data_IF_070763615535
#
_entry.id   IF_070763615535
#
_cell.length_a   1.000
_cell.length_b   1.000
_cell.length_c   1.000
_cell.angle_alpha   90.00
_cell.angle_beta   90.00
_cell.angle_gamma   90.00
#
_symmetry.space_group_name_H-M   'P 1'
#
loop_
_entity.id
_entity.type
_entity.pdbx_description
1 polymer ?
#
# COMPACT_ATOMS: atom_id res chain seq x y z
N UNK A 1 -31.02 5.24 51.39
CA UNK A 1 -32.57 5.55 50.30
C UNK A 1 -32.28 7.48 50.75
N UNK A 2 -31.58 7.82 49.59
CA UNK A 2 -31.52 9.46 49.45
C UNK A 2 -31.19 9.57 48.33
N UNK A 3 -31.94 10.35 46.69
CA UNK A 3 -31.28 10.89 45.52
C UNK A 3 -30.46 12.22 45.83
N UNK A 4 -30.06 12.14 44.43
CA UNK A 4 -29.96 13.85 44.35
C UNK A 4 -29.75 13.85 42.89
N UNK A 5 -30.54 14.65 42.11
CA UNK A 5 -30.89 16.12 42.38
C UNK A 5 -30.11 16.16 40.87
N UNK A 6 -30.68 15.84 39.39
CA UNK A 6 -30.17 17.31 38.36
C UNK A 6 -30.62 18.67 38.46
N UNK A 7 -29.43 19.39 38.39
CA UNK A 7 -29.77 21.02 37.97
C UNK A 7 -29.31 21.29 37.05
N UNK A 8 -30.67 22.10 36.62
CA UNK A 8 -30.75 23.06 35.19
C UNK A 8 -30.18 23.85 35.48
N UNK A 9 -29.49 25.04 34.60
CA UNK A 9 -29.54 26.32 34.91
C UNK A 9 -30.16 26.57 33.36
N UNK A 10 -30.99 27.64 33.34
CA UNK A 10 -31.17 28.14 31.93
C UNK A 10 -31.29 29.82 31.91
N UNK A 11 -30.85 30.55 30.90
CA UNK A 11 -31.08 32.00 30.67
C UNK A 11 -29.82 32.83 31.05
N UNK A 12 -30.17 33.91 30.21
CA UNK A 12 -29.95 34.60 28.95
C UNK A 12 -29.57 36.03 29.02
N UNK A 13 -29.19 36.53 28.41
CA UNK A 13 -29.08 38.31 28.20
C UNK A 13 -28.99 38.44 26.44
N UNK A 14 -29.27 39.14 26.01
CA UNK A 14 -29.19 39.88 24.89
C UNK A 14 -29.87 39.58 23.41
N UNK A 15 -30.69 39.56 22.81
CA UNK A 15 -31.54 39.79 21.56
C UNK A 15 -30.97 41.52 20.82
N UNK A 16 -31.33 41.46 19.60
CA UNK A 16 -31.48 42.24 18.35
C UNK A 16 -30.14 43.56 18.27
N UNK A 17 -29.61 42.70 17.11
CA UNK A 17 -29.84 44.00 16.11
C UNK A 17 -29.67 43.22 14.25
N UNK A 18 -31.01 43.24 13.83
CA UNK A 18 -31.03 43.30 12.07
C UNK A 18 -31.12 41.53 11.76
N UNK A 19 -32.96 41.89 11.35
CA UNK A 19 -33.23 41.29 10.35
C UNK A 19 -33.04 41.97 8.95
N UNK A 20 -32.34 41.34 8.36
CA UNK A 20 -33.12 41.19 6.72
C UNK A 20 -32.28 39.69 5.90
N UNK A 21 -32.61 38.84 6.04
CA UNK A 21 -32.59 38.03 4.88
C UNK A 21 -33.08 36.50 4.61
N UNK A 22 -33.60 36.10 3.21
CA UNK A 22 -34.84 35.02 3.71
C UNK A 22 -34.58 34.09 4.23
N UNK A 23 -35.83 33.04 4.93
CA UNK A 23 -35.91 31.52 5.85
C UNK A 23 -35.35 30.21 4.29
N UNK A 24 -34.16 29.84 4.31
CA UNK A 24 -34.06 28.92 3.37
C UNK A 24 -34.22 27.70 4.58
N UNK A 25 -35.68 27.23 4.32
CA UNK A 25 -35.64 25.90 4.69
C UNK A 25 -34.74 25.08 3.51
N UNK A 26 -34.30 24.40 4.70
CA UNK A 26 -33.32 23.01 4.44
C UNK A 26 -34.19 22.04 4.88
N UNK A 27 -34.93 21.11 3.84
CA UNK A 27 -35.47 20.18 4.00
C UNK A 27 -34.26 19.26 4.55
N UNK A 28 -34.74 18.18 4.99
CA UNK A 28 -34.13 16.93 5.26
C UNK A 28 -34.34 16.05 4.27
N UNK A 29 -34.12 15.95 2.99
CA UNK A 29 -34.06 14.85 2.11
C UNK A 29 -33.07 13.57 2.59
N UNK A 30 -33.89 12.84 3.55
CA UNK A 30 -33.22 11.10 3.40
C UNK A 30 -34.24 10.53 2.13
N UNK A 31 -33.29 10.75 1.10
CA UNK A 31 -33.57 9.91 -0.54
C UNK A 31 -32.32 9.10 -0.40
N UNK A 32 -32.43 7.97 -0.02
CA UNK A 32 -31.87 6.94 -0.44
C UNK A 32 -31.22 6.51 -1.47
N UNK A 33 -30.11 7.02 -2.21
CA UNK A 33 -29.53 7.17 -3.78
C UNK A 33 -29.29 6.09 -4.08
N UNK A 34 -29.80 4.98 -4.86
CA UNK A 34 -28.98 3.88 -5.28
C UNK A 34 -27.95 3.77 -5.72
N UNK A 35 -26.68 3.57 -5.38
CA UNK A 35 -25.38 3.58 -5.95
C UNK A 35 -25.54 2.36 -6.75
N UNK A 36 -25.74 2.53 -7.79
CA UNK A 36 -25.92 1.85 -9.21
C UNK A 36 -24.23 1.56 -9.72
N UNK A 37 -23.47 0.22 -9.22
CA UNK A 37 -21.96 -0.24 -10.19
C UNK A 37 -22.28 0.19 -11.31
N UNK A 38 -21.67 1.16 -12.04
CA UNK A 38 -21.40 1.64 -13.32
C UNK A 38 -19.94 2.22 -13.22
N UNK A 39 -18.86 1.32 -12.56
CA UNK A 39 -17.33 1.28 -13.26
C UNK A 39 -17.27 0.17 -14.32
N UNK A 40 -16.72 0.48 -15.60
CA UNK A 40 -16.67 -0.58 -16.46
C UNK A 40 -15.42 -1.48 -16.69
N UNK A 41 -16.20 -2.93 -16.45
CA UNK A 41 -15.23 -3.83 -16.99
C UNK A 41 -14.25 -4.63 -15.91
N UNK A 42 -14.35 -5.51 -15.08
CA UNK A 42 -14.00 -6.56 -14.73
C UNK A 42 -13.45 -7.05 -16.03
N UNK A 43 -13.03 -6.78 -16.92
CA UNK A 43 -11.23 -7.47 -17.75
C UNK A 43 -10.66 -7.97 -16.62
N UNK A 44 -10.55 -9.59 -16.81
CA UNK A 44 -9.59 -10.05 -15.83
C UNK A 44 -8.59 -9.50 -16.84
N UNK A 45 -7.68 -8.62 -16.68
CA UNK A 45 -6.06 -8.28 -16.89
C UNK A 45 -5.19 -9.71 -17.16
N UNK A 46 -4.96 -10.66 -18.26
CA UNK A 46 -4.08 -11.49 -18.10
C UNK A 46 -2.98 -11.40 -17.34
N UNK A 47 -2.30 -12.24 -16.09
CA UNK A 47 -1.00 -11.93 -16.05
C UNK A 47 0.00 -11.27 -16.80
N UNK A 48 0.82 -10.42 -16.28
CA UNK A 48 2.22 -10.48 -17.16
C UNK A 48 3.21 -11.45 -16.86
N UNK A 49 3.67 -11.06 -18.65
CA UNK A 49 4.53 -11.83 -19.18
C UNK A 49 5.38 -12.29 -18.03
N UNK A 50 6.37 -13.70 -17.44
CA UNK A 50 7.38 -14.32 -17.21
C UNK A 50 8.73 -13.34 -18.08
N UNK A 51 9.77 -13.64 -17.38
CA UNK A 51 10.76 -12.76 -18.52
C UNK A 51 11.24 -13.48 -19.49
N UNK A 52 10.80 -14.69 -19.92
CA UNK A 52 11.34 -15.90 -20.91
C UNK A 52 9.79 -15.68 -21.64
N UNK A 53 8.54 -15.50 -20.86
CA UNK A 53 7.61 -15.09 -21.91
C UNK A 53 7.45 -13.38 -22.75
N UNK A 54 8.43 -12.34 -22.03
CA UNK A 54 8.91 -11.61 -22.16
C UNK A 54 10.04 -11.61 -23.29
N UNK A 55 10.78 -12.53 -23.43
CA UNK A 55 12.10 -12.71 -24.30
C UNK A 55 11.37 -12.90 -25.69
N UNK A 56 10.26 -14.06 -25.52
CA UNK A 56 9.51 -14.91 -26.61
C UNK A 56 8.32 -14.23 -27.28
N UNK A 57 7.93 -13.04 -26.72
CA UNK A 57 7.31 -12.12 -26.82
C UNK A 57 8.06 -11.00 -28.31
N UNK A 58 9.60 -10.42 -27.25
CA UNK A 58 10.05 -10.13 -28.25
C UNK A 58 10.82 -10.62 -29.42
N UNK A 59 11.53 -11.62 -29.13
CA UNK A 59 11.59 -12.61 -30.26
C UNK A 59 10.51 -12.50 -31.84
N UNK A 60 9.17 -12.90 -30.97
CA UNK A 60 8.22 -12.94 -32.12
C UNK A 60 7.89 -11.42 -32.65
N UNK A 61 7.92 -10.33 -31.85
CA UNK A 61 7.73 -9.42 -32.61
C UNK A 61 8.65 -8.93 -33.68
N UNK A 62 9.74 -9.01 -33.15
CA UNK A 62 11.17 -9.24 -34.07
C UNK A 62 10.88 -9.92 -35.92
N UNK A 63 10.43 -11.12 -35.19
CA UNK A 63 10.37 -11.59 -36.24
C UNK A 63 8.83 -11.49 -37.15
N UNK A 64 8.20 -10.83 -37.03
CA UNK A 64 7.23 -10.61 -37.48
C UNK A 64 7.42 -8.95 -38.21
N UNK A 65 7.93 -8.16 -37.48
CA UNK A 65 8.60 -6.87 -38.32
C UNK A 65 9.57 -7.02 -39.16
N UNK A 66 10.13 -7.95 -39.27
CA UNK A 66 11.07 -8.56 -40.73
C UNK A 66 10.22 -8.59 -42.03
N UNK A 67 9.22 -9.21 -41.23
CA UNK A 67 8.30 -9.55 -42.57
C UNK A 67 7.54 -8.45 -43.06
N UNK A 68 7.42 -7.54 -42.24
CA UNK A 68 6.72 -6.12 -42.78
C UNK A 68 7.72 -5.06 -43.68
N UNK A 69 7.40 -4.20 -44.50
CA UNK A 69 7.88 -3.67 -45.11
C UNK A 69 8.43 -2.10 -43.74
N UNK A 70 9.84 -1.77 -44.07
CA UNK A 70 10.68 -0.76 -43.29
C UNK A 70 9.75 0.76 -42.96
N UNK A 71 8.80 0.71 -42.98
CA UNK A 71 8.06 2.14 -42.76
C UNK A 71 6.59 1.94 -42.64
N UNK A 72 6.58 0.57 -41.73
CA UNK A 72 4.84 0.24 -41.68
C UNK A 72 4.89 0.86 -40.12
N UNK A 73 3.70 2.14 -40.29
CA UNK A 73 3.22 2.06 -39.37
C UNK A 73 1.88 1.36 -38.50
N UNK A 74 2.82 0.83 -36.76
CA UNK A 74 1.34 0.35 -36.12
C UNK A 74 0.19 0.87 -36.09
N UNK A 75 0.21 2.14 -35.91
CA UNK A 75 -1.64 2.43 -36.23
C UNK A 75 -2.69 2.18 -37.73
N UNK A 76 -1.71 2.20 -38.53
CA UNK A 76 -2.31 1.09 -39.93
C UNK A 76 -2.59 -0.16 -40.10
N UNK A 77 -2.44 -0.81 -39.22
CA UNK A 77 -2.02 -1.62 -38.93
C UNK A 77 -3.62 -2.10 -38.90
N UNK A 78 -4.32 -3.94 -40.04
CA UNK A 78 -5.35 -4.57 -39.85
C UNK A 78 -5.96 -5.18 -38.38
N UNK A 79 -6.85 -5.32 -37.56
CA UNK A 79 -6.88 -5.84 -36.26
C UNK A 79 -6.86 -7.39 -36.48
N UNK A 80 -6.97 -7.52 -37.63
CA UNK A 80 -6.28 -9.38 -37.51
C UNK A 80 -4.96 -9.33 -37.52
N UNK A 81 -4.29 -8.28 -38.16
CA UNK A 81 -2.34 -8.14 -37.68
C UNK A 81 -2.40 -8.25 -36.37
N UNK A 82 -2.99 -6.97 -35.96
CA UNK A 82 -2.80 -6.35 -34.61
C UNK A 82 -3.08 -7.61 -33.39
N UNK A 83 -4.08 -8.90 -33.79
CA UNK A 83 -4.45 -9.76 -33.15
C UNK A 83 -3.18 -10.81 -33.05
N UNK A 84 -2.76 -11.24 -34.53
CA UNK A 84 -1.80 -11.86 -34.29
C UNK A 84 -0.37 -11.52 -33.77
N UNK A 85 -0.07 -10.37 -33.79
CA UNK A 85 1.11 -9.98 -33.57
C UNK A 85 0.78 -9.78 -31.40
N UNK A 86 -0.38 -10.09 -31.20
CA UNK A 86 -0.73 -10.25 -29.88
C UNK A 86 -0.12 -11.69 -29.58
N UNK A 87 0.89 -11.79 -28.80
CA UNK A 87 1.78 -13.49 -28.64
C UNK A 87 0.76 -13.86 -27.77
N UNK A 88 0.37 -15.69 -27.60
CA UNK A 88 -0.15 -16.49 -27.12
C UNK A 88 0.59 -16.52 -26.27
N UNK A 89 0.59 -16.32 -24.92
CA UNK A 89 1.69 -16.83 -23.72
C UNK A 89 0.26 -18.41 -23.36
N UNK A 90 1.46 -18.96 -22.83
CA UNK A 90 0.63 -20.25 -21.72
C UNK A 90 1.25 -19.50 -20.55
N UNK A 91 0.48 -19.14 -19.53
CA UNK A 91 0.77 -18.65 -18.34
C UNK A 91 1.82 -19.72 -17.26
N UNK A 92 2.44 -19.10 -16.60
CA UNK A 92 3.44 -20.51 -15.78
C UNK A 92 1.58 -20.52 -14.76
N UNK A 93 2.05 -21.95 -14.16
CA UNK A 93 1.27 -22.60 -13.56
C UNK A 93 1.13 -21.66 -12.27
N UNK A 94 1.96 -21.41 -11.79
CA UNK A 94 1.91 -20.37 -10.62
C UNK A 94 0.83 -19.08 -10.76
N UNK A 95 1.00 -18.52 -12.07
CA UNK A 95 -0.22 -17.32 -12.21
C UNK A 95 -1.15 -18.01 -13.09
N UNK A 96 -1.51 -18.79 -13.24
CA UNK A 96 -2.83 -19.45 -13.66
C UNK A 96 -3.32 -19.71 -11.93
N UNK A 97 -2.69 -19.74 -10.95
CA UNK A 97 -2.69 -20.32 -9.64
C UNK A 97 -3.50 -19.10 -8.78
N UNK A 98 -2.70 -17.96 -9.06
CA UNK A 98 -2.89 -16.86 -7.88
C UNK A 98 -4.20 -16.02 -7.65
N UNK A 99 -5.36 -15.96 -7.11
CA UNK A 99 -5.98 -15.66 -7.09
C UNK A 99 -6.39 -13.87 -6.24
N UNK A 100 -6.95 -13.33 -6.17
CA UNK A 100 -7.26 -12.14 -5.96
C UNK A 100 -7.79 -12.42 -3.95
N UNK A 101 -8.37 -13.75 -4.13
CA UNK A 101 -8.80 -14.39 -2.85
C UNK A 101 -7.44 -14.85 -1.66
N UNK A 102 -6.75 -15.12 -2.56
CA UNK A 102 -5.15 -15.62 -1.60
C UNK A 102 -5.09 -14.09 -1.01
N UNK A 103 -5.37 -13.21 -0.91
CA UNK A 103 -4.73 -12.20 -0.17
C UNK A 103 -5.71 -11.37 0.72
N UNK A 104 -7.17 -12.32 0.75
CA UNK A 104 -8.48 -11.68 1.14
C UNK A 104 -7.57 -12.13 3.20
N UNK A 105 -7.75 -11.36 3.72
CA UNK A 105 -7.95 -11.02 4.76
C UNK A 105 -9.40 -10.16 5.31
N UNK A 106 -9.55 -11.21 6.37
CA UNK A 106 -10.79 -10.71 7.49
C UNK A 106 -10.08 -10.24 8.73
N UNK A 107 -10.11 -8.62 8.49
CA UNK A 107 -9.59 -7.64 8.97
C UNK A 107 -10.16 -7.53 10.37
N UNK A 108 -11.41 -7.19 10.22
CA UNK A 108 -12.48 -7.21 11.50
C UNK A 108 -12.27 -8.54 12.63
N UNK A 109 -11.81 -9.67 11.86
CA UNK A 109 -11.39 -11.07 13.05
C UNK A 109 -9.66 -10.77 13.60
N UNK A 110 -8.73 -10.57 12.16
CA UNK A 110 -7.62 -10.57 12.75
C UNK A 110 -7.10 -9.11 13.73
N UNK A 111 -7.94 -8.19 13.51
CA UNK A 111 -8.00 -7.12 14.51
C UNK A 111 -9.13 -6.89 15.36
N UNK A 112 -8.87 -7.73 16.92
CA UNK A 112 -10.20 -6.76 17.81
C UNK A 112 -9.75 -5.91 18.61
N UNK A 113 -11.00 -5.76 19.44
CA UNK A 113 -11.24 -4.39 19.95
C UNK A 113 -9.85 -4.32 20.95
N UNK A 114 -9.35 -5.12 22.05
CA UNK A 114 -8.35 -5.17 22.62
C UNK A 114 -6.70 -4.46 21.56
N UNK A 115 -6.63 -5.22 20.58
CA UNK A 115 -5.69 -4.79 19.36
C UNK A 115 -5.64 -3.19 18.97
N UNK A 116 -7.23 -3.35 18.67
CA UNK A 116 -7.02 -1.74 18.29
C UNK A 116 -6.77 -0.63 19.30
N UNK A 117 -6.98 -0.87 20.79
CA UNK A 117 -7.12 0.02 21.84
C UNK A 117 -5.44 -0.04 22.54
N UNK A 118 -4.75 -0.75 22.22
CA UNK A 118 -3.30 -1.10 22.01
C UNK A 118 -2.58 -0.51 21.03
N UNK A 119 -3.27 -0.68 20.04
CA UNK A 119 -2.93 0.16 18.72
C UNK A 119 -3.09 1.64 19.08
N UNK A 120 -3.90 1.99 19.35
CA UNK A 120 -4.61 3.43 19.93
C UNK A 120 -3.35 4.18 21.01
N UNK A 121 -3.08 3.25 21.63
CA UNK A 121 -2.56 3.24 23.03
C UNK A 121 -0.84 3.65 22.72
N UNK A 122 -0.54 2.03 22.48
CA UNK A 122 1.28 2.18 22.02
C UNK A 122 1.97 3.15 20.85
N UNK A 123 0.70 2.84 19.22
CA UNK A 123 0.83 3.32 18.41
C UNK A 123 1.65 2.46 17.08
N UNK A 124 1.87 1.49 17.49
CA UNK A 124 1.67 -0.03 16.22
C UNK A 124 1.53 -1.51 16.73
N UNK A 125 1.11 -1.90 15.73
CA UNK A 125 0.56 -2.95 16.34
C UNK A 125 1.74 -4.08 15.29
N UNK A 126 2.01 -6.10 15.64
CA UNK A 126 2.22 -6.78 14.38
C UNK A 126 1.70 -7.51 14.64
N UNK A 127 1.33 -8.03 13.13
CA UNK A 127 0.57 -9.57 12.53
C UNK A 127 1.57 -10.30 11.85
N UNK A 128 1.34 -11.68 12.31
CA UNK A 128 2.22 -13.24 11.81
C UNK A 128 1.57 -13.63 10.85
N UNK A 129 1.94 -14.54 10.13
CA UNK A 129 1.37 -15.03 9.06
C UNK A 129 -0.30 -14.94 8.17
N UNK A 130 0.08 -13.20 7.73
CA UNK A 130 -0.76 -12.51 7.16
C UNK A 130 -1.98 -13.07 6.42
N UNK A 131 -1.05 -13.38 5.38
CA UNK A 131 -1.65 -13.51 3.81
C UNK A 131 -1.58 -15.74 3.53
N UNK A 132 -1.93 -16.41 2.81
CA UNK A 132 -2.16 -17.82 2.82
C UNK A 132 -0.67 -17.03 1.93
N UNK A 133 0.48 -18.98 1.70
CA UNK A 133 1.37 -19.34 1.58
C UNK A 133 2.05 -18.74 -0.21
N UNK A 134 0.56 -19.01 -0.74
CA UNK A 134 0.50 -18.76 -2.26
C UNK A 134 0.70 -16.98 -2.56
N UNK A 135 0.02 -16.30 -1.89
CA UNK A 135 0.03 -14.80 -2.04
C UNK A 135 1.64 -14.30 -1.87
N UNK A 136 1.97 -14.94 -0.31
CA UNK A 136 3.38 -14.41 -0.07
C UNK A 136 4.01 -15.12 -1.04
N UNK A 137 4.55 -16.35 -1.54
CA UNK A 137 5.13 -16.54 -2.60
C UNK A 137 5.25 -16.07 -3.67
N UNK A 138 3.51 -15.45 -4.48
CA UNK A 138 3.62 -14.41 -5.54
C UNK A 138 4.76 -12.80 -5.13
N UNK A 139 4.10 -12.10 -3.88
CA UNK A 139 5.32 -11.37 -3.79
C UNK A 139 6.91 -11.12 -3.70
N UNK A 140 7.16 -12.48 -3.10
CA UNK A 140 8.77 -12.74 -3.10
C UNK A 140 9.07 -12.79 -4.29
N UNK A 141 8.73 -13.86 -5.15
CA UNK A 141 8.41 -13.87 -6.88
C UNK A 141 8.50 -12.21 -7.37
N UNK A 142 7.85 -11.82 -7.32
CA UNK A 142 7.28 -10.27 -7.65
C UNK A 142 8.53 -9.50 -7.80
N UNK A 143 8.77 -9.67 -6.37
CA UNK A 143 9.98 -8.59 -5.53
C UNK A 143 11.34 -9.25 -5.86
N UNK A 144 11.40 -10.14 -6.50
CA UNK A 144 12.81 -11.07 -7.08
C UNK A 144 13.73 -10.62 -8.47
N UNK A 145 11.79 -10.08 -8.84
CA UNK A 145 12.19 -9.84 -10.34
C UNK A 145 12.08 -8.57 -11.01
N UNK A 146 11.59 -7.73 -9.65
CA UNK A 146 11.49 -6.48 -10.07
C UNK A 146 13.22 -5.68 -9.99
N UNK A 147 13.24 -4.34 -11.15
CA UNK A 147 14.30 -3.78 -11.41
C UNK A 147 14.12 -2.60 -10.25
N UNK A 148 14.74 -2.75 -9.49
CA UNK A 148 14.85 -1.77 -8.16
C UNK A 148 15.69 -0.59 -8.66
N UNK A 149 15.03 0.51 -7.75
CA UNK A 149 16.28 1.93 -8.08
C UNK A 149 16.54 2.40 -6.90
N UNK A 150 17.38 3.27 -7.27
CA UNK A 150 17.93 3.77 -6.20
C UNK A 150 17.31 4.62 -4.68
N UNK A 151 17.13 4.57 -3.68
CA UNK A 151 15.85 5.27 -3.22
C UNK A 151 16.30 7.02 -2.60
N UNK A 152 15.99 7.79 -3.03
CA UNK A 152 16.43 9.14 -2.79
C UNK A 152 15.38 9.60 -1.67
N UNK A 153 16.16 10.55 -0.63
CA UNK A 153 15.47 11.57 0.28
C UNK A 153 13.91 12.62 -0.32
N UNK A 154 13.34 12.99 0.56
CA UNK A 154 12.54 14.25 -0.28
C UNK A 154 12.89 15.26 -0.92
N UNK A 155 14.23 15.54 -0.83
CA UNK A 155 14.94 16.69 -1.09
C UNK A 155 15.89 15.95 -2.79
N UNK A 156 15.67 14.82 -3.31
CA UNK A 156 16.28 14.53 -4.40
C UNK A 156 17.53 13.88 -3.83
N UNK A 157 17.95 14.37 -3.03
CA UNK A 157 19.75 13.62 -2.32
C UNK A 157 19.84 12.62 -2.01
N UNK A 158 20.62 11.62 -2.58
CA UNK A 158 21.24 10.49 -1.59
C UNK A 158 22.02 10.59 -1.18
N UNK A 159 21.86 9.98 0.49
CA UNK A 159 22.91 9.94 1.51
C UNK A 159 23.09 8.16 1.67
N UNK A 160 23.68 7.46 1.31
CA UNK A 160 24.16 6.30 1.85
C UNK A 160 24.56 6.43 2.92
N UNK A 161 24.43 7.52 3.59
CA UNK A 161 24.78 7.05 5.17
C UNK A 161 23.21 6.80 5.65
N UNK A 162 22.69 7.78 5.04
CA UNK A 162 21.47 7.56 6.06
C UNK A 162 20.33 6.65 5.87
N UNK A 163 19.99 6.59 4.41
CA UNK A 163 19.15 5.25 4.02
C UNK A 163 19.86 4.90 2.68
N UNK A 164 19.92 3.31 2.54
CA UNK A 164 20.60 2.85 1.62
C UNK A 164 19.44 1.13 0.88
N UNK A 165 18.47 1.34 1.10
CA UNK A 165 18.19 0.76 0.03
C UNK A 165 17.77 1.00 -1.32
N UNK A 166 17.49 -0.48 -1.97
CA UNK A 166 16.34 0.35 -3.11
C UNK A 166 15.21 0.03 -3.52
N UNK A 167 14.31 0.68 -4.07
CA UNK A 167 13.02 0.63 -4.05
C UNK A 167 12.35 0.64 -5.54
N UNK A 168 11.15 0.00 -5.52
CA UNK A 168 9.87 0.07 -6.64
C UNK A 168 8.80 -0.01 -6.22
N UNK A 169 8.41 1.08 -6.89
CA UNK A 169 7.04 1.50 -6.86
C UNK A 169 6.10 0.89 -7.36
N UNK A 170 4.95 0.24 -6.10
CA UNK A 170 3.76 -0.80 -7.10
C UNK A 170 2.78 -0.12 -7.90
N UNK A 171 3.17 -0.64 -8.96
CA UNK A 171 1.12 -0.05 -10.25
C UNK A 171 0.71 -1.22 -10.12
N UNK A 172 -0.63 -0.49 -10.99
CA UNK A 172 -1.21 -1.83 -11.38
C UNK A 172 -0.70 -2.95 -11.99
N UNK A 173 0.38 -3.02 -13.11
CA UNK A 173 0.94 -3.69 -13.75
C UNK A 173 2.17 -4.60 -12.67
N UNK A 174 1.95 -4.89 -11.31
CA UNK A 174 2.21 -5.64 -10.43
C UNK A 174 1.11 -6.46 -10.18
N UNK A 175 1.26 -7.44 -10.26
CA UNK A 175 -0.44 -8.45 -10.08
C UNK A 175 -0.25 -8.66 -8.65
N UNK A 176 1.12 -9.55 -7.95
CA UNK A 176 0.83 -9.83 -6.85
C UNK A 176 0.54 -8.24 -5.86
N UNK A 177 1.77 -7.38 -6.12
CA UNK A 177 1.54 -6.08 -5.11
C UNK A 177 0.56 -5.63 -5.47
N UNK A 178 -0.38 -4.99 -6.57
CA UNK A 178 -1.62 -4.73 -6.65
C UNK A 178 -2.63 -5.23 -5.54
N UNK A 179 -2.56 -6.96 -5.57
CA UNK A 179 -3.58 -7.80 -4.74
C UNK A 179 -2.95 -7.12 -3.47
N UNK A 180 -1.95 -7.16 -3.09
CA UNK A 180 -1.64 -6.74 -1.59
C UNK A 180 -2.10 -4.96 -0.93
N UNK A 181 -1.89 -4.18 -2.40
CA UNK A 181 -2.23 -2.78 -2.24
C UNK A 181 -3.91 -2.62 -1.87
N UNK A 182 -5.00 -4.11 -2.39
CA UNK A 182 -5.71 -4.04 -2.34
C UNK A 182 -6.33 -4.32 -1.01
N UNK A 183 -5.49 -5.40 -0.51
CA UNK A 183 -5.97 -5.70 0.73
C UNK A 183 -5.71 -4.79 1.67
N UNK A 184 -4.61 -4.03 1.73
CA UNK A 184 -4.23 -2.88 2.53
C UNK A 184 -5.29 -1.55 2.72
N UNK A 185 -5.49 -1.74 0.99
CA UNK A 185 -6.84 -0.96 1.17
C UNK A 185 -8.40 -1.35 2.02
N UNK A 186 -8.45 -2.26 1.81
CA UNK A 186 -9.75 -3.25 3.05
C UNK A 186 -9.42 -2.72 4.23
N UNK A 187 -7.82 -2.92 5.00
CA UNK A 187 -7.46 -2.43 5.88
C UNK A 187 -7.39 -0.80 6.61
N UNK A 188 -7.79 -0.11 5.58
CA UNK A 188 -8.05 1.68 5.29
C UNK A 188 -9.18 1.40 5.82
N UNK A 189 -9.67 0.95 5.36
CA UNK A 189 -11.82 0.94 5.22
C UNK A 189 -12.20 0.62 6.87
N UNK A 190 -11.22 -0.17 7.14
CA UNK A 190 -11.48 -0.80 8.78
C UNK A 190 -10.97 0.32 9.98
N UNK A 191 -10.11 1.06 9.06
CA UNK A 191 -9.02 1.81 10.20
C UNK A 191 -9.94 2.86 9.99
N UNK A 192 -10.97 3.40 8.98
CA UNK A 192 -11.77 4.52 9.02
C UNK A 192 -13.07 4.20 9.42
N UNK A 193 -13.53 3.28 9.80
CA UNK A 193 -14.68 3.27 10.18
C UNK A 193 -14.80 2.75 11.75
N UNK A 194 -13.38 2.57 11.94
CA UNK A 194 -13.17 2.39 13.83
C UNK A 194 -12.13 3.24 14.76
N UNK A 195 -11.67 3.73 13.79
CA UNK A 195 -10.56 4.63 14.48
C UNK A 195 -10.92 6.50 13.66
N UNK A 196 -11.75 6.39 12.76
CA UNK A 196 -11.88 7.85 11.89
C UNK A 196 -10.72 8.33 11.18
N UNK A 197 -9.45 7.59 10.67
CA UNK A 197 -8.57 7.82 10.56
C UNK A 197 -8.56 8.32 9.05
N UNK A 198 -9.28 8.86 8.38
CA UNK A 198 -9.28 9.98 7.63
C UNK A 198 -8.42 9.21 6.46
N UNK A 199 -8.07 8.30 6.22
CA UNK A 199 -7.55 7.90 5.19
C UNK A 199 -8.10 7.76 3.68
N UNK A 200 -7.39 8.07 2.64
CA UNK A 200 -8.04 8.65 1.12
C UNK A 200 -7.56 7.71 0.39
N UNK A 201 -6.38 7.09 0.43
CA UNK A 201 -5.80 6.28 -0.49
C UNK A 201 -4.14 6.02 0.82
N UNK A 202 -3.60 4.19 -0.05
CA UNK A 202 -2.55 3.62 0.18
C UNK A 202 -1.70 3.76 -1.13
N UNK A 203 -0.40 3.89 -1.09
CA UNK A 203 0.75 3.72 -1.93
C UNK A 203 1.38 2.87 -1.08
N UNK A 204 2.35 2.09 -1.98
CA UNK A 204 3.29 0.91 -1.84
C UNK A 204 4.63 0.86 -2.76
N UNK A 205 6.02 0.45 -1.88
CA UNK A 205 6.58 0.01 -2.86
C UNK A 205 7.60 -1.00 -2.52
N UNK A 206 7.75 -1.87 -3.40
CA UNK A 206 9.33 -3.39 -2.84
C UNK A 206 10.19 -2.03 -2.43
N UNK A 207 10.98 -2.94 -1.32
CA UNK A 207 11.88 -2.37 -0.91
C UNK A 207 12.73 -3.52 -0.64
N UNK A 208 14.19 -3.28 -0.97
CA UNK A 208 15.38 -3.90 -0.73
C UNK A 208 17.09 -3.30 -0.43
N UNK A 209 16.94 -3.84 0.77
CA UNK A 209 18.57 -3.57 1.47
C UNK A 209 19.75 -4.47 1.25
N UNK A 210 20.53 -4.43 0.18
CA UNK A 210 21.76 -4.66 0.51
C UNK A 210 22.67 -5.42 1.54
N UNK A 211 23.11 -6.52 1.94
CA UNK A 211 24.26 -6.63 3.36
C UNK A 211 24.74 -5.03 3.33
N UNK A 212 25.13 -5.13 4.66
CA UNK A 212 25.41 -3.67 5.18
C UNK A 212 25.16 -2.73 5.11
N UNK A 213 23.65 -2.60 4.91
CA UNK A 213 22.48 -1.21 4.85
C UNK A 213 21.58 -1.38 5.65
N UNK A 214 21.17 -0.33 6.13
CA UNK A 214 19.81 -0.15 7.19
C UNK A 214 19.30 1.31 6.24
N UNK A 215 18.11 1.82 7.30
CA UNK A 215 17.81 2.92 7.53
C UNK A 215 18.12 4.13 8.88
N UNK A 216 18.45 4.93 8.92
CA UNK A 216 18.52 5.89 10.16
C UNK A 216 17.03 6.39 10.94
N UNK A 217 17.07 6.26 12.28
CA UNK A 217 16.09 6.88 12.83
C UNK A 217 15.72 8.22 12.09
N UNK A 218 14.23 7.82 11.96
CA UNK A 218 13.28 9.06 10.78
C UNK A 218 11.84 8.40 11.51
N UNK A 219 11.05 9.62 11.20
CA UNK A 219 9.52 9.50 11.68
C UNK A 219 9.20 9.73 9.82
N UNK A 220 8.03 9.21 9.11
CA UNK A 220 7.72 8.79 8.10
C UNK A 220 7.00 10.14 7.25
N UNK A 221 6.89 10.84 8.67
CA UNK A 221 6.31 12.39 8.47
C UNK A 221 7.39 13.15 8.44
N UNK A 222 8.12 13.83 7.58
CA UNK A 222 8.98 14.97 7.65
C UNK A 222 8.30 16.27 8.29
N UNK A 223 9.07 17.45 8.55
CA UNK A 223 8.62 18.18 9.28
C UNK A 223 8.02 18.86 8.61
N UNK A 224 6.40 19.04 8.83
CA UNK A 224 5.69 20.04 7.76
C UNK A 224 5.25 19.39 7.22
N UNK A 225 4.71 18.10 6.98
CA UNK A 225 4.09 17.28 6.32
C UNK A 225 3.20 16.18 7.32
N UNK A 226 2.26 16.12 7.02
CA UNK A 226 1.19 15.17 7.87
C UNK A 226 0.34 14.44 7.11
N UNK A 227 0.46 14.22 6.01
CA UNK A 227 -0.17 13.41 5.10
C UNK A 227 -0.22 11.76 5.01
N UNK A 228 0.70 11.56 5.73
CA UNK A 228 0.97 10.15 5.71
C UNK A 228 0.53 9.85 7.31
N UNK A 229 -0.99 8.72 7.59
CA UNK A 229 -1.89 8.62 8.92
C UNK A 229 -0.91 7.58 9.45
N UNK A 230 -0.83 6.46 8.36
CA UNK A 230 -0.48 5.01 9.06
C UNK A 230 0.43 4.59 8.26
N UNK A 231 1.53 4.01 8.58
CA UNK A 231 2.38 3.41 7.90
C UNK A 231 2.47 1.44 8.27
N UNK A 232 3.16 0.72 7.43
CA UNK A 232 2.92 -0.59 7.09
C UNK A 232 4.34 -1.14 6.56
N UNK A 233 5.07 -2.58 6.70
CA UNK A 233 6.12 -3.09 6.36
C UNK A 233 5.63 -4.36 6.56
N UNK A 234 5.38 -5.07 5.01
CA UNK A 234 5.24 -6.52 5.34
C UNK A 234 6.48 -7.10 4.18
N UNK A 235 7.00 -7.76 5.37
CA UNK A 235 8.15 -8.91 5.43
C UNK A 235 8.17 -10.11 4.15
N UNK A 236 9.34 -10.80 3.44
CA UNK A 236 9.08 -11.47 2.68
C UNK A 236 10.52 -12.56 2.65
N UNK A 237 11.02 -12.48 3.79
CA UNK A 237 12.51 -12.79 4.13
C UNK A 237 12.08 -14.18 4.95
N UNK A 238 12.32 -15.43 4.48
CA UNK A 238 12.39 -16.72 4.70
C UNK A 238 13.66 -16.91 6.13
N UNK A 239 13.20 -17.54 6.68
CA UNK A 239 14.57 -18.32 7.60
C UNK A 239 15.43 -17.28 8.01
N UNK A 240 14.66 -15.89 8.82
CA UNK A 240 15.42 -14.67 9.08
C UNK A 240 16.44 -15.20 10.61
N UNK A 241 17.61 -14.81 11.11
CA UNK A 241 17.94 -14.83 12.41
C UNK A 241 18.23 -13.79 13.20
N UNK A 242 18.96 -14.10 14.51
CA UNK A 242 19.38 -12.65 15.05
C UNK A 242 20.67 -12.47 14.34
N UNK A 243 21.21 -13.08 13.65
CA UNK A 243 22.47 -12.64 13.42
C UNK A 243 22.85 -12.41 11.95
N UNK A 244 21.27 -12.20 11.42
CA UNK A 244 21.47 -11.62 10.43
C UNK A 244 20.97 -9.99 10.02
N UNK A 245 20.80 -9.56 11.25
CA UNK A 245 20.39 -8.34 11.69
C UNK A 245 19.30 -7.51 11.15
N UNK A 246 19.14 -6.71 10.74
CA UNK A 246 18.22 -5.76 9.42
C UNK A 246 16.31 -5.88 10.45
N UNK A 247 16.79 -5.44 11.84
CA UNK A 247 15.44 -5.47 12.32
C UNK A 247 14.85 -3.88 12.26
N UNK A 248 13.29 -3.69 12.03
CA UNK A 248 12.83 -2.73 12.68
C UNK A 248 12.63 -2.63 14.11
N UNK A 249 13.14 -1.15 14.37
CA UNK A 249 13.65 -0.42 15.54
C UNK A 249 12.29 0.62 15.86
N UNK A 250 11.58 0.56 16.71
CA UNK A 250 10.46 1.60 16.84
C UNK A 250 10.51 1.93 18.16
N UNK A 251 10.33 2.96 18.39
CA UNK A 251 10.24 4.00 19.79
C UNK A 251 8.53 3.90 19.31
N UNK A 252 7.65 3.11 20.61
CA UNK A 252 6.31 3.46 20.67
C UNK A 252 5.76 4.71 21.81
N UNK A 253 4.54 5.16 21.57
CA UNK A 253 3.86 6.32 22.02
C UNK A 253 3.95 6.58 23.46
N UNK A 254 5.04 5.09 24.15
CA UNK A 254 5.24 5.57 25.81
C UNK A 254 6.88 5.84 26.17
N UNK A 255 7.18 5.67 24.71
CA UNK A 255 8.87 6.09 24.32
C UNK A 255 9.49 4.89 24.66
N UNK A 256 8.64 3.37 24.63
CA UNK A 256 9.38 2.24 25.26
C UNK A 256 10.06 1.68 23.51
N UNK A 257 11.77 1.37 23.26
CA UNK A 257 12.07 1.31 21.96
C UNK A 257 11.74 -0.93 22.05
N UNK A 258 11.04 -1.11 20.91
CA UNK A 258 11.05 -2.34 20.43
C UNK A 258 11.65 -2.91 19.17
N UNK A 259 12.40 -4.13 19.18
CA UNK A 259 13.18 -4.55 17.99
C UNK A 259 12.01 -5.86 17.39
N UNK A 260 11.69 -5.62 16.14
CA UNK A 260 11.02 -6.17 14.93
C UNK A 260 11.60 -7.50 13.70
N UNK A 261 11.74 -8.59 14.19
CA UNK A 261 12.35 -9.45 13.06
C UNK A 261 11.79 -9.39 11.72
N UNK A 262 11.92 -8.87 10.87
CA UNK A 262 11.81 -8.61 9.43
C UNK A 262 10.99 -10.20 8.77
N UNK A 263 10.63 -11.06 9.36
CA UNK A 263 9.78 -12.66 9.18
C UNK A 263 8.91 -12.20 8.20
N UNK A 264 9.19 -13.30 7.30
CA UNK A 264 8.56 -13.77 6.12
C UNK A 264 7.28 -14.10 6.82
N UNK A 265 6.10 -13.25 5.94
CA UNK A 265 4.71 -12.91 6.15
C UNK A 265 4.26 -12.23 7.21
N UNK A 266 4.87 -11.33 7.83
CA UNK A 266 5.00 -10.53 9.10
C UNK A 266 4.41 -9.24 8.68
N UNK A 267 3.29 -8.24 8.85
CA UNK A 267 2.94 -6.94 8.74
C UNK A 267 3.11 -6.16 9.68
N UNK A 268 3.72 -5.51 10.00
CA UNK A 268 4.12 -4.41 10.91
C UNK A 268 3.71 -2.77 10.77
N UNK A 269 2.37 -2.66 11.35
CA UNK A 269 1.48 -1.95 11.10
C UNK A 269 1.84 -0.70 12.30
N UNK A 270 2.05 0.60 11.96
CA UNK A 270 2.30 1.74 12.87
C UNK A 270 1.77 3.18 12.54
N UNK A 271 1.17 4.24 13.40
CA UNK A 271 1.39 5.35 13.28
C UNK A 271 2.65 6.14 12.60
N UNK A 272 2.40 6.97 11.47
CA UNK A 272 3.99 7.46 10.33
C UNK A 272 4.75 8.23 11.28
N UNK A 273 4.51 8.84 12.64
CA UNK A 273 4.79 9.98 12.93
C UNK A 273 5.45 8.94 14.25
N UNK A 274 5.53 7.85 14.55
CA UNK A 274 6.55 7.31 15.28
C UNK A 274 8.19 7.31 14.72
N UNK A 275 9.28 6.98 15.63
CA UNK A 275 10.21 6.99 15.48
C UNK A 275 10.69 5.91 14.63
N UNK A 276 11.16 5.94 14.00
CA UNK A 276 11.71 4.06 13.94
C UNK A 276 13.21 4.06 13.07
N UNK A 277 13.81 3.55 12.83
CA UNK A 277 14.98 2.77 12.08
C UNK A 277 14.65 1.24 11.90
N UNK A 278 15.61 1.26 10.41
CA UNK A 278 15.90 -0.39 10.47
C UNK A 278 17.78 -0.65 10.44
N UNK A 279 17.54 -1.56 11.36
CA UNK A 279 19.20 -1.76 11.65
C UNK A 279 20.08 -2.38 10.76
N UNK A 280 21.36 -2.32 10.41
CA UNK A 280 21.84 -2.97 9.87
C UNK A 280 21.44 -4.59 9.40
N UNK A 281 21.55 -4.73 7.90
CA UNK A 281 21.20 -5.93 7.87
C UNK A 281 22.74 -6.41 7.08
N UNK A 282 22.83 -8.15 7.34
CA UNK A 282 24.03 -8.63 6.91
C UNK A 282 23.81 -9.17 5.60
N UNK A 283 22.40 -9.49 5.34
CA UNK A 283 22.10 -10.45 4.48
C UNK A 283 20.47 -9.55 3.39
N UNK A 284 20.64 -10.02 2.29
CA UNK A 284 19.53 -9.11 1.61
C UNK A 284 18.65 -9.16 1.59
N UNK A 285 18.15 -7.99 2.33
CA UNK A 285 16.63 -7.73 3.37
C UNK A 285 15.90 -7.18 2.30
N UNK A 286 14.10 -7.77 2.06
CA UNK A 286 13.33 -7.36 1.17
C UNK A 286 12.22 -6.93 2.05
N UNK A 287 11.70 -6.16 1.95
CA UNK A 287 9.73 -5.71 2.41
C UNK A 287 9.29 -5.22 1.62
N UNK A 288 7.94 -5.20 1.76
CA UNK A 288 6.90 -3.74 1.16
C UNK A 288 6.79 -3.07 2.31
N UNK A 289 7.17 -1.39 1.79
CA UNK A 289 6.54 -0.40 2.65
C UNK A 289 5.45 0.26 2.45
N UNK A 290 4.51 1.22 2.74
CA UNK A 290 3.25 1.16 2.01
C UNK A 290 2.96 2.50 3.40
N UNK A 291 2.35 3.61 2.80
CA UNK A 291 1.93 4.83 3.40
C UNK A 291 0.89 4.79 3.40
N UNK A 292 -0.28 4.97 4.15
CA UNK A 292 -2.15 5.42 4.27
C UNK A 292 -1.90 6.58 4.18
N UNK A 293 -2.77 7.48 3.33
CA UNK A 293 -2.50 8.70 3.38
C UNK A 293 -4.02 9.42 3.31
N UNK A 294 -3.86 10.58 3.52
CA UNK A 294 -5.13 11.55 4.30
C UNK A 294 -5.12 12.50 2.84
N UNK A 295 -3.94 12.60 2.30
CA UNK A 295 -4.09 13.77 1.18
C UNK A 295 -5.06 13.33 -0.11
N UNK A 296 -5.37 14.01 -1.00
CA UNK A 296 -6.02 13.54 -2.49
C UNK A 296 -4.83 12.86 -3.29
N UNK A 297 -5.11 11.73 -3.69
CA UNK A 297 -4.28 10.83 -4.13
C UNK A 297 -3.73 11.99 -5.31
N UNK A 298 -2.19 12.59 -5.18
CA UNK A 298 -1.43 12.60 -6.44
C UNK A 298 -1.76 11.37 -7.95
N UNK A 299 -2.74 12.14 -8.94
CA UNK A 299 -2.54 11.54 -10.21
C UNK A 299 -1.25 11.38 -10.67
N UNK A 300 0.07 11.05 -10.24
CA UNK A 300 0.89 10.86 -10.90
C UNK A 300 0.81 10.23 -12.47
N UNK A 301 0.81 11.56 -13.24
CA UNK A 301 1.00 11.15 -14.85
C UNK A 301 2.02 10.24 -14.99
N UNK A 302 2.08 9.15 -15.70
CA UNK A 302 3.29 8.27 -15.60
C UNK A 302 4.49 9.03 -16.51
N UNK A 303 5.58 9.31 -15.75
CA UNK A 303 6.93 10.16 -16.67
C UNK A 303 6.75 9.10 -17.92
N UNK A 304 6.74 10.36 -19.40
CA UNK A 304 7.13 9.65 -20.62
C UNK A 304 8.43 8.92 -20.14
#
# INVERSE_FOLDING_TARGET
MASVVKTTLTSSLIENSLNDSPLIEIESNLNTTPCTPQDPITIAIPPPLTPDDLLQSKQLAQQVLKQLPPDTDYLSLSPSLKQALVPKFDLSDTQKMLQQADFAVDWAKRLDADMLDSFVKQGFIVLDDLYQPTALLALQAESGFVEYRDAKLTEGVRKTDIRGDRIRWITKDFFAGFYYLNSINDLAFLFNRTLFAGIRHSEAHYACYPPGFGYKWHSDNPVGRDERVISAVFYLNDDWTLDDGGELSIIDSEGQTHKLMPKANRLVIFDSNLLHQVELAHRQRYSIATWLRCDDALLIAEPL
#
